data_IF_945516260670
#
_entry.id   IF_945516260670
#
_cell.length_a   1.000
_cell.length_b   1.000
_cell.length_c   1.000
_cell.angle_alpha   90.00
_cell.angle_beta   90.00
_cell.angle_gamma   90.00
#
_symmetry.space_group_name_H-M   'P 1'
#
loop_
_entity.id
_entity.type
_entity.pdbx_description
1 polymer ?
#
# COMPACT_ATOMS: atom_id res chain seq x y z
N UNK A 1 -9.51 -54.10 -64.08
CA UNK A 1 -8.63 -53.55 -63.45
C UNK A 1 -9.48 -52.26 -61.94
N UNK A 2 -9.43 -52.51 -61.19
CA UNK A 2 -10.19 -51.59 -60.19
C UNK A 2 -9.79 -50.97 -59.60
N UNK A 3 -10.00 -49.39 -59.82
CA UNK A 3 -10.47 -47.98 -59.50
C UNK A 3 -9.73 -48.22 -58.34
N UNK A 4 -8.45 -47.58 -57.99
CA UNK A 4 -8.66 -47.54 -55.94
C UNK A 4 -9.48 -46.49 -55.48
N UNK A 5 -10.17 -46.68 -54.58
CA UNK A 5 -10.78 -45.59 -53.70
C UNK A 5 -10.27 -44.45 -53.31
N UNK A 6 -10.71 -43.41 -53.83
CA UNK A 6 -10.97 -42.05 -53.29
C UNK A 6 -10.59 -41.96 -52.15
N UNK A 7 -9.96 -41.37 -51.24
CA UNK A 7 -9.60 -40.97 -49.93
C UNK A 7 -10.66 -39.41 -49.65
N UNK A 8 -11.71 -40.17 -49.50
CA UNK A 8 -12.38 -38.42 -49.09
C UNK A 8 -11.31 -37.51 -48.17
N UNK A 9 -11.47 -36.07 -48.46
CA UNK A 9 -10.59 -34.89 -47.96
C UNK A 9 -10.89 -35.08 -46.42
N UNK A 10 -10.24 -35.07 -45.62
CA UNK A 10 -10.60 -34.75 -44.25
C UNK A 10 -11.11 -33.41 -43.58
N UNK A 11 -12.11 -33.54 -43.19
CA UNK A 11 -13.16 -32.33 -42.76
C UNK A 11 -12.41 -31.41 -42.17
N UNK A 12 -12.46 -30.19 -43.19
CA UNK A 12 -11.85 -28.94 -42.67
C UNK A 12 -12.24 -28.35 -41.34
N UNK A 13 -11.10 -28.03 -40.64
CA UNK A 13 -11.99 -27.71 -39.14
C UNK A 13 -12.91 -26.17 -39.47
N UNK A 14 -14.03 -26.05 -38.42
CA UNK A 14 -14.76 -25.08 -38.30
C UNK A 14 -14.36 -23.47 -38.88
N UNK A 15 -14.64 -22.49 -39.02
CA UNK A 15 -13.87 -21.45 -39.60
C UNK A 15 -13.82 -20.62 -38.09
N UNK A 16 -14.78 -21.31 -37.28
CA UNK A 16 -14.11 -20.39 -35.69
C UNK A 16 -12.98 -20.80 -35.19
N UNK A 17 -12.49 -22.36 -35.07
CA UNK A 17 -11.40 -22.68 -35.24
C UNK A 17 -10.09 -22.18 -35.82
N UNK A 18 -10.19 -22.06 -36.64
CA UNK A 18 -8.97 -21.35 -37.65
C UNK A 18 -8.97 -20.03 -37.73
N UNK A 19 -10.08 -19.08 -37.27
CA UNK A 19 -9.91 -17.38 -37.02
C UNK A 19 -9.14 -17.23 -35.33
N UNK A 20 -9.83 -18.63 -34.17
CA UNK A 20 -8.94 -18.57 -32.95
C UNK A 20 -7.66 -19.01 -33.19
N UNK A 21 -7.38 -19.51 -33.63
CA UNK A 21 -5.92 -20.06 -33.47
C UNK A 21 -4.76 -18.92 -34.69
N UNK A 22 -5.52 -17.77 -35.48
CA UNK A 22 -4.60 -16.82 -35.96
C UNK A 22 -4.68 -15.48 -35.02
N UNK A 23 -5.85 -15.54 -34.50
CA UNK A 23 -5.60 -14.71 -33.54
C UNK A 23 -4.84 -15.25 -32.34
N UNK A 24 -4.67 -16.40 -31.64
CA UNK A 24 -3.66 -16.62 -30.62
C UNK A 24 -2.27 -16.55 -31.59
N UNK A 25 -2.08 -16.48 -32.44
CA UNK A 25 -0.51 -16.49 -32.84
C UNK A 25 -0.46 -15.14 -33.11
N UNK A 26 -1.04 -14.37 -33.36
CA UNK A 26 -0.78 -12.53 -33.10
C UNK A 26 -0.65 -12.02 -32.18
N UNK A 27 -0.93 -12.37 -30.81
CA UNK A 27 -0.55 -12.63 -29.75
C UNK A 27 0.95 -12.29 -29.10
N UNK A 28 1.13 -10.80 -28.57
CA UNK A 28 2.82 -10.98 -28.66
C UNK A 28 2.80 -10.65 -26.46
N UNK A 29 2.97 -11.98 -26.48
CA UNK A 29 3.26 -12.25 -24.97
C UNK A 29 3.76 -11.47 -23.97
N UNK A 30 5.07 -11.38 -24.94
CA UNK A 30 6.10 -10.12 -23.98
C UNK A 30 5.72 -9.22 -23.57
N UNK A 31 4.89 -8.47 -24.31
CA UNK A 31 4.28 -6.86 -24.69
C UNK A 31 3.35 -7.20 -23.64
N UNK A 32 2.42 -8.06 -23.52
CA UNK A 32 0.77 -8.38 -23.10
C UNK A 32 1.16 -8.52 -21.28
N UNK A 33 2.54 -9.35 -21.42
CA UNK A 33 2.34 -9.45 -19.81
C UNK A 33 3.41 -8.15 -19.27
N UNK A 34 4.28 -7.74 -19.52
CA UNK A 34 4.75 -6.23 -20.04
C UNK A 34 3.60 -5.38 -19.04
N UNK A 35 2.23 -5.25 -19.80
CA UNK A 35 1.38 -4.15 -19.50
C UNK A 35 0.65 -4.88 -18.28
N UNK A 36 0.46 -6.04 -18.29
CA UNK A 36 -0.35 -6.43 -17.46
C UNK A 36 0.37 -6.78 -15.34
N UNK A 37 1.62 -6.61 -15.92
CA UNK A 37 2.12 -5.99 -14.95
C UNK A 37 2.50 -4.89 -14.25
N UNK A 38 2.32 -3.85 -14.90
CA UNK A 38 2.40 -2.42 -14.74
C UNK A 38 1.24 -2.13 -14.17
N UNK A 39 -0.10 -2.57 -14.59
CA UNK A 39 -1.13 -2.47 -14.21
C UNK A 39 -1.56 -3.05 -12.21
N UNK A 40 -0.82 -4.52 -12.52
CA UNK A 40 -1.03 -5.44 -11.60
C UNK A 40 -0.09 -4.57 -10.32
N UNK A 41 1.32 -3.75 -10.61
CA UNK A 41 1.97 -3.06 -9.84
C UNK A 41 1.19 -1.44 -9.24
N UNK A 42 0.59 -1.46 -10.10
CA UNK A 42 -0.10 0.00 -10.00
C UNK A 42 -0.65 -0.51 -8.90
N UNK A 43 -1.99 -1.87 -9.23
CA UNK A 43 -2.85 -1.68 -7.89
C UNK A 43 -2.06 -2.41 -6.85
N UNK A 44 -1.31 -2.96 -6.85
CA UNK A 44 -0.48 -3.82 -5.67
C UNK A 44 0.28 -2.08 -4.98
N UNK A 45 0.14 -1.02 -5.23
CA UNK A 45 0.56 0.15 -4.67
C UNK A 45 -0.73 0.71 -3.92
N UNK A 46 -2.04 0.40 -4.35
CA UNK A 46 -3.15 1.11 -3.68
C UNK A 46 -3.16 0.72 -2.01
N UNK A 47 -2.84 -0.53 -1.50
CA UNK A 47 -3.23 -0.86 -0.41
C UNK A 47 -1.83 0.24 0.43
N UNK A 48 -0.43 0.18 -0.37
CA UNK A 48 0.56 0.75 0.16
C UNK A 48 0.19 1.96 0.78
N UNK A 49 0.15 2.72 -0.60
CA UNK A 49 -0.34 4.22 -0.54
C UNK A 49 -1.25 4.59 0.56
N UNK A 50 -2.38 3.87 0.67
CA UNK A 50 -3.37 3.95 1.84
C UNK A 50 -2.60 3.66 3.11
N UNK A 51 -1.89 2.95 3.66
CA UNK A 51 -1.61 2.53 4.71
C UNK A 51 -0.10 3.15 5.35
N UNK A 52 0.36 4.20 3.97
CA UNK A 52 1.43 4.95 4.67
C UNK A 52 0.86 6.26 5.06
N UNK A 53 -0.15 6.44 4.42
CA UNK A 53 -1.09 7.87 4.79
C UNK A 53 -1.42 7.83 6.14
N UNK A 54 -2.55 6.18 6.79
CA UNK A 54 -2.50 6.27 8.11
C UNK A 54 -2.24 6.52 8.84
N UNK A 55 -0.57 6.67 9.68
CA UNK A 55 0.13 7.24 10.24
C UNK A 55 0.11 8.51 10.70
N UNK A 56 0.07 9.30 9.89
CA UNK A 56 0.35 10.76 9.51
C UNK A 56 -1.58 11.79 9.29
N UNK A 57 -2.48 10.99 8.91
CA UNK A 57 -3.56 11.64 8.62
C UNK A 57 -5.00 10.88 9.40
N UNK A 58 -4.58 9.50 9.63
CA UNK A 58 -5.65 8.77 10.62
C UNK A 58 -6.63 7.92 9.46
N UNK A 59 -6.67 6.49 9.31
CA UNK A 59 -6.84 5.72 9.04
C UNK A 59 -8.44 6.07 8.05
N UNK A 60 -9.36 7.03 8.87
CA UNK A 60 -10.66 7.22 8.23
C UNK A 60 -10.31 8.46 7.39
N UNK A 61 -9.52 9.25 7.65
CA UNK A 61 -9.21 10.43 6.53
C UNK A 61 -8.37 10.36 5.49
N UNK A 62 -7.36 9.09 5.42
CA UNK A 62 -6.84 8.53 4.75
C UNK A 62 -7.39 7.71 3.80
N UNK A 63 -8.61 6.87 4.00
CA UNK A 63 -9.62 6.42 3.58
C UNK A 63 -10.81 7.09 2.39
N UNK A 64 -10.94 7.53 3.24
CA UNK A 64 -12.24 8.77 2.22
C UNK A 64 -12.05 9.20 1.01
N UNK A 65 -10.73 9.63 1.22
CA UNK A 65 -10.40 10.23 -0.27
C UNK A 65 -9.14 9.38 -1.34
N UNK A 66 -9.19 8.07 -0.84
CA UNK A 66 -8.17 7.23 -1.75
C UNK A 66 -9.11 6.64 -2.60
N UNK A 67 -9.91 5.79 -2.80
CA UNK A 67 -10.94 5.34 -3.58
C UNK A 67 -11.12 6.41 -4.77
N UNK A 68 -12.12 7.46 -4.37
CA UNK A 68 -12.55 8.21 -5.67
C UNK A 68 -11.49 8.92 -6.10
N UNK A 69 -10.29 9.13 -5.46
CA UNK A 69 -9.11 9.50 -6.21
C UNK A 69 -8.18 8.63 -6.91
N UNK A 70 -7.57 7.44 -6.68
CA UNK A 70 -7.66 6.79 -7.32
C UNK A 70 -8.59 6.22 -8.73
N UNK A 71 -9.90 5.96 -8.52
CA UNK A 71 -10.72 5.96 -9.55
C UNK A 71 -10.23 7.20 -11.01
N UNK A 72 -10.36 8.79 -10.33
CA UNK A 72 -10.44 9.69 -10.83
C UNK A 72 -9.08 9.32 -11.56
N UNK A 73 -8.23 9.39 -11.41
CA UNK A 73 -6.65 8.95 -11.84
C UNK A 73 -6.31 8.34 -12.71
N UNK A 74 -6.77 6.58 -12.39
CA UNK A 74 -7.07 5.60 -13.37
C UNK A 74 -7.99 5.88 -14.82
N UNK A 75 -9.19 6.76 -14.67
CA UNK A 75 -9.97 7.26 -15.63
C UNK A 75 -9.14 8.50 -16.35
N UNK A 76 -8.38 9.32 -15.77
CA UNK A 76 -7.57 10.28 -16.40
C UNK A 76 -6.81 9.76 -17.28
N UNK A 77 -5.84 8.67 -16.90
CA UNK A 77 -5.14 7.73 -16.91
C UNK A 77 -5.33 7.49 -18.32
N UNK A 78 -6.60 6.58 -18.54
CA UNK A 78 -7.33 6.04 -19.69
C UNK A 78 -7.48 7.07 -20.46
N UNK A 79 -8.12 7.99 -20.31
CA UNK A 79 -8.25 9.51 -21.40
C UNK A 79 -7.14 9.88 -22.14
N UNK A 80 -5.99 10.18 -20.83
CA UNK A 80 -5.31 10.58 -21.41
C UNK A 80 -4.10 10.01 -22.47
N UNK A 81 -4.12 8.58 -22.14
CA UNK A 81 -3.12 7.91 -22.83
C UNK A 81 -2.70 8.52 -24.13
N UNK A 82 -3.65 8.81 -25.09
CA UNK A 82 -2.92 8.75 -26.41
C UNK A 82 -1.89 10.11 -26.52
N UNK A 83 -2.83 11.48 -25.29
CA UNK A 83 -1.96 12.51 -25.10
C UNK A 83 -0.49 12.26 -24.28
N UNK A 84 -0.55 11.32 -23.37
CA UNK A 84 0.42 11.51 -22.97
C UNK A 84 1.32 10.69 -23.93
N UNK A 85 1.61 9.68 -24.78
CA UNK A 85 1.87 9.16 -25.42
C UNK A 85 2.87 10.10 -26.62
N UNK A 86 2.03 10.57 -26.98
CA UNK A 86 2.16 11.77 -27.78
C UNK A 86 3.39 12.97 -27.43
N UNK A 87 3.09 12.98 -25.82
CA UNK A 87 3.80 13.77 -25.50
C UNK A 87 5.88 13.71 -24.75
N UNK A 88 5.73 12.16 -24.28
CA UNK A 88 6.56 11.45 -23.92
C UNK A 88 6.98 10.70 -24.32
N UNK A 89 6.47 9.95 -25.65
CA UNK A 89 6.83 8.66 -26.35
C UNK A 89 6.89 7.57 -25.49
N UNK A 90 7.93 7.01 -25.97
CA UNK A 90 8.66 5.51 -25.10
C UNK A 90 9.12 6.30 -23.78
N UNK A 91 9.46 7.53 -23.03
CA UNK A 91 9.70 7.81 -21.99
C UNK A 91 8.80 7.87 -20.89
N UNK A 92 7.56 7.74 -21.42
CA UNK A 92 6.29 7.11 -20.50
C UNK A 92 6.41 6.20 -19.28
N UNK A 93 6.57 4.66 -19.88
CA UNK A 93 7.13 3.36 -19.42
C UNK A 93 8.55 4.20 -18.54
N UNK A 94 9.27 4.07 -19.33
CA UNK A 94 10.46 4.72 -18.27
C UNK A 94 10.70 5.74 -17.20
N UNK A 95 9.80 6.40 -16.94
CA UNK A 95 9.22 7.36 -16.18
C UNK A 95 8.69 6.56 -14.79
N UNK A 96 8.28 5.28 -15.11
CA UNK A 96 7.26 4.55 -13.99
C UNK A 96 8.21 4.13 -12.96
N UNK A 97 9.17 3.70 -12.77
CA UNK A 97 9.75 3.17 -11.95
C UNK A 97 10.62 4.30 -11.38
N UNK A 98 11.02 5.31 -11.83
CA UNK A 98 11.85 6.70 -11.61
C UNK A 98 10.74 7.19 -10.25
N UNK A 99 9.24 7.48 -10.95
CA UNK A 99 8.27 7.95 -10.13
C UNK A 99 8.25 7.32 -8.16
N UNK A 100 8.01 5.76 -9.40
CA UNK A 100 7.95 4.76 -7.85
C UNK A 100 8.67 5.22 -6.91
N UNK A 101 9.76 5.48 -7.19
CA UNK A 101 11.23 5.38 -6.36
C UNK A 101 11.10 7.21 -5.41
N UNK A 102 10.53 8.11 -6.43
CA UNK A 102 10.38 8.91 -5.41
C UNK A 102 9.31 9.28 -4.38
N UNK A 103 8.45 8.04 -4.54
CA UNK A 103 7.11 8.43 -3.62
C UNK A 103 7.56 8.52 -2.10
N UNK A 104 8.41 7.90 -1.59
CA UNK A 104 8.69 7.79 -0.20
C UNK A 104 9.60 8.82 0.00
N UNK A 105 10.23 9.42 -0.72
CA UNK A 105 11.21 10.71 -0.44
C UNK A 105 10.20 11.99 -0.49
N UNK A 106 9.04 12.07 -1.45
CA UNK A 106 8.08 13.66 -1.48
C UNK A 106 7.38 12.88 -0.50
N UNK A 107 6.88 11.52 0.21
CA UNK A 107 6.02 11.81 1.16
C UNK A 107 6.74 12.12 2.30
N UNK A 108 7.99 11.67 2.75
CA UNK A 108 8.46 12.59 3.87
C UNK A 108 8.44 13.75 3.82
N UNK A 109 8.40 14.46 2.78
CA UNK A 109 8.58 16.24 2.61
C UNK A 109 7.22 16.11 3.06
N UNK A 110 6.23 15.94 2.24
CA UNK A 110 4.89 16.32 2.30
C UNK A 110 3.87 15.78 4.16
N UNK A 111 4.76 15.29 4.49
CA UNK A 111 4.55 14.61 6.06
C UNK A 111 4.49 15.85 7.22
N UNK A 112 5.42 16.20 6.93
CA UNK A 112 6.32 17.60 7.69
C UNK A 112 5.43 18.56 7.18
N UNK A 113 4.52 18.65 6.59
CA UNK A 113 3.28 19.97 6.24
C UNK A 113 2.19 19.27 6.59
N UNK A 114 2.16 18.29 7.36
CA UNK A 114 0.66 17.71 7.79
C UNK A 114 0.06 18.87 8.60
N UNK A 115 0.48 19.22 9.60
CA UNK A 115 -0.33 20.26 10.52
C UNK A 115 -0.58 21.35 9.93
N UNK A 116 -0.32 22.01 8.49
CA UNK A 116 -0.74 23.13 7.81
C UNK A 116 -1.90 22.52 6.62
N UNK A 117 -1.59 21.15 6.61
CA UNK A 117 -2.87 20.37 5.21
C UNK A 117 -3.64 20.74 6.22
N UNK A 118 -3.76 19.44 7.07
CA UNK A 118 -4.61 19.15 7.91
C UNK A 118 -5.61 17.92 6.86
N UNK A 119 -6.62 17.67 7.83
CA UNK A 119 -7.89 16.51 6.61
C UNK A 119 -8.64 17.48 6.36
N UNK A 120 -9.45 17.33 5.20
CA UNK A 120 -9.22 16.38 4.34
C UNK A 120 -8.28 16.62 3.56
N UNK A 121 -7.79 17.92 2.90
CA UNK A 121 -6.79 18.23 1.92
C UNK A 121 -5.03 17.59 2.14
N UNK A 122 -5.00 17.02 3.29
CA UNK A 122 -3.66 16.16 3.68
C UNK A 122 -3.43 14.90 2.73
N UNK A 123 -4.45 13.61 2.91
CA UNK A 123 -4.06 12.89 2.18
C UNK A 123 -4.54 12.79 0.57
N UNK A 124 -5.26 14.04 0.18
CA UNK A 124 -5.52 14.46 -1.04
C UNK A 124 -4.19 15.01 -1.64
N UNK A 125 -3.83 16.05 -1.06
CA UNK A 125 -2.48 16.59 -1.77
C UNK A 125 -0.79 15.66 -1.93
N UNK A 126 -1.03 14.88 -0.92
CA UNK A 126 -0.06 13.61 -0.68
C UNK A 126 -0.66 13.07 -1.64
N UNK A 127 -1.75 11.99 -2.11
CA UNK A 127 -1.24 11.53 -3.00
C UNK A 127 -1.52 12.21 -4.32
N UNK A 128 -2.07 13.03 -4.28
CA UNK A 128 -1.61 13.59 -6.17
C UNK A 128 -0.26 14.17 -6.30
N UNK A 129 0.64 14.26 -5.27
CA UNK A 129 1.98 14.27 -5.46
C UNK A 129 2.67 12.60 -5.50
N UNK A 130 2.06 12.04 -5.54
CA UNK A 130 2.53 10.45 -5.45
C UNK A 130 1.90 9.20 -5.74
N UNK A 131 1.39 8.90 -5.43
CA UNK A 131 0.31 7.57 -6.37
C UNK A 131 -0.09 7.81 -7.39
N UNK A 132 -1.12 9.68 -7.43
CA UNK A 132 -2.32 9.18 -8.13
C UNK A 132 -1.08 9.35 -9.43
N UNK A 133 -0.08 10.40 -9.74
CA UNK A 133 1.04 10.25 -11.05
C UNK A 133 1.03 9.22 -11.11
N UNK A 134 1.75 8.11 -10.40
CA UNK A 134 1.99 6.88 -10.71
C UNK A 134 0.84 5.76 -11.47
N UNK A 135 -0.40 6.38 -10.81
CA UNK A 135 -1.59 5.03 -11.57
C UNK A 135 -1.70 5.98 -12.87
N UNK A 136 -1.79 6.84 -13.22
CA UNK A 136 -2.52 7.18 -14.52
C UNK A 136 -1.28 7.20 -15.38
N UNK A 137 -0.06 7.49 -14.92
CA UNK A 137 0.51 6.88 -16.12
C UNK A 137 0.83 5.36 -16.08
N UNK A 138 0.94 4.76 -15.50
CA UNK A 138 1.08 3.25 -15.27
C UNK A 138 -0.55 2.22 -16.23
N UNK A 139 -1.94 3.27 -15.81
CA UNK A 139 -3.11 2.58 -16.88
C UNK A 139 -2.50 3.60 -18.23
N UNK A 140 -1.86 4.51 -18.46
CA UNK A 140 -2.31 4.94 -19.80
C UNK A 140 -0.83 4.16 -20.25
N UNK A 141 -0.17 3.52 -20.05
CA UNK A 141 1.07 2.85 -20.70
C UNK A 141 0.39 1.43 -21.03
N UNK A 142 -0.10 0.94 -19.69
CA UNK A 142 -0.52 -0.83 -19.93
C UNK A 142 -1.41 -0.70 -20.58
N UNK A 143 -2.51 -0.10 -20.72
CA UNK A 143 -3.46 -0.09 -21.49
C UNK A 143 -3.11 0.31 -23.22
N UNK A 144 -2.23 0.86 -23.28
CA UNK A 144 -1.28 1.44 -24.92
C UNK A 144 -0.47 0.09 -25.24
N UNK A 145 0.10 -0.37 -24.16
CA UNK A 145 1.06 -1.86 -24.32
C UNK A 145 -0.44 -3.39 -24.56
N UNK A 146 -1.24 -3.26 -24.24
CA UNK A 146 -2.03 -4.15 -24.33
C UNK A 146 -3.03 -4.06 -25.31
N UNK A 147 -3.24 -2.68 -26.04
CA UNK A 147 -3.85 -2.77 -27.32
C UNK A 147 -3.12 -3.29 -28.22
N UNK A 148 -1.66 -2.50 -28.55
CA UNK A 148 -0.79 -3.18 -29.29
C UNK A 148 -0.43 -4.64 -29.02
N UNK A 149 -0.11 -5.46 -27.81
CA UNK A 149 -0.13 -6.82 -27.48
C UNK A 149 -1.49 -7.59 -28.32
N UNK A 150 -2.57 -7.26 -27.89
CA UNK A 150 -3.41 -8.42 -28.43
C UNK A 150 -4.20 -7.63 -29.87
N UNK A 151 -3.66 -6.68 -30.61
CA UNK A 151 -3.71 -6.23 -32.05
C UNK A 151 -5.79 -6.23 -31.79
N UNK A 152 -6.00 -5.24 -31.26
CA UNK A 152 -7.35 -5.52 -31.22
C UNK A 152 -8.55 -4.98 -32.19
N UNK A 153 -7.49 -4.11 -32.63
CA UNK A 153 -8.39 -3.71 -33.87
C UNK A 153 -8.30 -4.18 -34.93
N UNK A 154 -7.37 -4.92 -35.24
CA UNK A 154 -6.97 -6.13 -36.01
C UNK A 154 -7.89 -7.48 -35.92
N UNK A 155 -8.11 -7.58 -34.77
CA UNK A 155 -8.51 -9.07 -34.64
C UNK A 155 -10.18 -8.96 -33.76
N UNK A 156 -10.61 -7.58 -33.30
CA UNK A 156 -12.16 -7.42 -33.16
C UNK A 156 -12.66 -6.36 -33.43
N UNK A 157 -12.04 -5.33 -34.01
CA UNK A 157 -12.33 -4.05 -34.35
C UNK A 157 -12.51 -3.05 -33.14
N UNK A 158 -12.77 -1.83 -33.94
CA UNK A 158 -12.88 -0.60 -33.16
C UNK A 158 -13.17 -0.71 -31.68
N UNK A 159 -14.71 -0.68 -31.97
CA UNK A 159 -15.33 -0.86 -30.21
C UNK A 159 -14.42 -1.60 -29.02
N UNK A 160 -13.60 -2.90 -29.77
CA UNK A 160 -13.33 -3.69 -28.77
C UNK A 160 -11.75 -3.39 -28.05
N UNK A 161 -11.09 -1.61 -29.44
CA UNK A 161 -9.90 -1.36 -29.18
C UNK A 161 -10.34 -1.09 -27.77
N UNK A 162 -11.13 0.04 -28.04
CA UNK A 162 -11.76 1.15 -27.11
C UNK A 162 -11.88 0.64 -25.79
N UNK A 163 -13.39 -0.62 -25.80
CA UNK A 163 -13.49 -0.70 -25.02
C UNK A 163 -12.95 -2.32 -23.88
N UNK A 164 -12.26 -2.89 -24.06
CA UNK A 164 -11.91 -4.25 -23.67
C UNK A 164 -10.78 -3.56 -22.73
N UNK A 165 -9.70 -2.61 -22.97
CA UNK A 165 -8.75 -2.32 -22.30
C UNK A 165 -9.44 -1.49 -20.90
N UNK A 166 -9.99 -1.08 -21.22
CA UNK A 166 -11.53 -0.13 -19.84
C UNK A 166 -11.58 -1.14 -19.04
N UNK A 167 -12.40 -1.99 -19.59
CA UNK A 167 -12.95 -2.89 -18.69
C UNK A 167 -12.24 -3.60 -18.08
N UNK A 168 -11.42 -4.49 -19.18
CA UNK A 168 -10.05 -5.32 -18.35
C UNK A 168 -9.24 -4.68 -17.25
N UNK A 169 -8.91 -3.29 -17.57
CA UNK A 169 -8.10 -2.70 -16.85
C UNK A 169 -8.61 -3.00 -15.41
N UNK A 170 -9.70 -2.25 -15.29
CA UNK A 170 -10.35 -1.80 -14.25
C UNK A 170 -10.87 -3.40 -13.41
N UNK A 171 -10.94 -4.62 -14.03
CA UNK A 171 -11.30 -5.69 -13.37
C UNK A 171 -10.03 -6.24 -12.96
N UNK A 172 -8.92 -5.92 -13.58
CA UNK A 172 -7.77 -6.39 -13.04
C UNK A 172 -7.14 -5.73 -12.17
N UNK A 173 -7.65 -4.18 -12.37
CA UNK A 173 -6.85 -3.29 -10.71
C UNK A 173 -8.06 -3.86 -9.67
N UNK A 174 -8.76 -4.10 -9.51
CA UNK A 174 -9.52 -4.74 -8.40
C UNK A 174 -9.21 -6.10 -8.00
N UNK A 175 -8.44 -6.81 -9.01
CA UNK A 175 -8.41 -8.54 -8.65
C UNK A 175 -7.05 -8.03 -7.74
N UNK A 176 -5.58 -7.53 -8.75
CA UNK A 176 -4.66 -7.06 -8.14
C UNK A 176 -4.32 -6.64 -6.41
N UNK A 177 -5.52 -5.31 -6.58
CA UNK A 177 -5.67 -4.36 -5.25
C UNK A 177 -5.91 -6.05 -4.28
N UNK A 178 -6.77 -6.44 -4.47
CA UNK A 178 -6.97 -7.70 -3.33
C UNK A 178 -6.41 -8.67 -2.57
N UNK A 179 -5.42 -9.08 -4.26
CA UNK A 179 -4.63 -9.97 -3.91
C UNK A 179 -2.91 -9.54 -3.09
N UNK A 180 -2.92 -8.07 -3.75
CA UNK A 180 -1.92 -7.39 -3.14
C UNK A 180 -2.11 -6.93 -1.55
N UNK A 181 -3.14 -7.07 -1.09
CA UNK A 181 -3.97 -6.36 0.47
C UNK A 181 -3.26 -7.96 0.83
N UNK A 182 -4.29 -8.84 0.59
CA UNK A 182 -3.46 -10.04 1.39
C UNK A 182 -2.62 -10.56 1.22
N UNK A 183 -1.70 -10.24 0.63
CA UNK A 183 0.20 -10.29 0.87
C UNK A 183 0.77 -9.44 2.23
N UNK A 184 0.51 -7.97 1.61
CA UNK A 184 0.98 -7.09 2.21
C UNK A 184 0.29 -7.06 4.05
N UNK A 185 -0.62 -7.57 4.18
CA UNK A 185 -1.46 -7.94 5.81
C UNK A 185 -0.57 -9.01 6.35
N UNK A 186 -0.28 -9.55 5.71
CA UNK A 186 0.77 -10.67 6.29
C UNK A 186 1.99 -10.49 6.40
N UNK A 187 2.74 -9.98 5.60
CA UNK A 187 4.03 -9.77 5.73
C UNK A 187 4.11 -7.96 6.05
N UNK A 188 3.02 -7.21 6.58
CA UNK A 188 3.73 -6.14 7.00
C UNK A 188 4.69 -5.69 8.18
N UNK A 189 4.61 -6.67 9.29
CA UNK A 189 5.02 -6.87 10.51
C UNK A 189 6.71 -7.25 10.00
N UNK A 190 7.16 -7.85 9.23
CA UNK A 190 8.60 -7.88 8.65
C UNK A 190 9.07 -6.80 7.29
N UNK A 191 7.80 -6.21 6.67
CA UNK A 191 8.22 -5.55 5.62
C UNK A 191 7.57 -4.70 5.90
N UNK A 192 8.03 -3.60 6.17
CA UNK A 192 7.88 -2.02 6.96
C UNK A 192 6.87 -1.74 5.26
N UNK A 193 6.31 -0.27 5.75
CA UNK A 193 5.37 0.29 4.53
C UNK A 193 6.14 0.37 3.56
N UNK A 194 7.39 1.65 4.14
CA UNK A 194 8.53 2.27 3.20
C UNK A 194 9.00 0.96 2.41
N UNK A 195 9.13 -0.09 2.96
CA UNK A 195 9.70 -1.43 2.21
C UNK A 195 9.03 -1.85 1.18
N UNK A 196 7.80 -1.58 1.22
CA UNK A 196 6.51 -2.05 -0.17
C UNK A 196 7.06 -1.00 -1.02
N UNK A 197 6.84 0.01 -0.72
CA UNK A 197 7.26 1.08 -1.44
C UNK A 197 8.80 0.65 -2.50
N UNK A 198 9.79 0.58 -1.70
CA UNK A 198 10.51 0.23 -2.78
C UNK A 198 11.00 -1.00 -2.94
N UNK A 199 10.03 -2.20 -2.91
CA UNK A 199 9.88 -3.38 -3.33
C UNK A 199 8.94 -3.14 -4.34
N UNK A 200 8.08 -2.78 -4.26
CA UNK A 200 7.04 -2.60 -5.82
C UNK A 200 7.52 -1.50 -6.75
N UNK A 201 8.56 -0.55 -6.37
CA UNK A 201 9.51 0.29 -6.63
C UNK A 201 10.59 -1.01 -7.97
N UNK A 202 11.22 -1.19 -6.84
CA UNK A 202 12.62 -2.64 -7.63
C UNK A 202 11.50 -3.09 -8.75
N UNK A 203 10.57 -3.59 -8.33
CA UNK A 203 9.22 -4.63 -9.43
C UNK A 203 8.93 -3.72 -10.69
N UNK A 204 8.78 -2.85 -10.64
CA UNK A 204 8.60 -1.77 -11.91
C UNK A 204 9.81 -1.58 -12.49
N UNK A 205 11.01 -1.51 -11.88
CA UNK A 205 12.24 -1.32 -12.61
C UNK A 205 13.02 -2.99 -13.28
N UNK A 206 12.38 -3.89 -13.01
CA UNK A 206 12.15 -5.14 -13.49
C UNK A 206 11.00 -5.40 -14.64
N UNK A 207 10.12 -4.60 -14.70
CA UNK A 207 9.35 -5.15 -15.46
C UNK A 207 9.31 -3.86 -16.88
N UNK A 208 9.62 -2.71 -16.48
CA UNK A 208 10.66 -1.93 -17.69
C UNK A 208 11.76 -1.39 -17.11
N UNK A 209 12.93 -1.79 -17.48
CA UNK A 209 14.29 -1.50 -17.61
C UNK A 209 14.35 -0.44 -18.12
N UNK A 210 15.11 0.71 -17.32
CA UNK A 210 15.30 2.19 -18.04
C UNK A 210 16.35 2.62 -17.57
N UNK A 211 17.55 3.35 -18.40
CA UNK A 211 18.34 4.08 -17.75
C UNK A 211 18.23 5.38 -16.95
N UNK A 212 17.35 5.58 -17.22
CA UNK A 212 16.30 6.78 -16.31
C UNK A 212 16.32 6.68 -14.53
N UNK A 213 16.50 5.25 -14.31
CA UNK A 213 16.46 5.45 -12.62
C UNK A 213 17.82 5.56 -12.12
N UNK A 214 18.85 6.38 -12.90
CA UNK A 214 20.24 7.19 -12.53
C UNK A 214 19.10 8.26 -11.81
N UNK A 215 18.46 9.14 -11.95
CA UNK A 215 17.16 10.10 -11.47
C UNK A 215 16.44 9.23 -10.00
N UNK A 216 16.69 8.26 -9.74
CA UNK A 216 15.60 7.88 -8.62
C UNK A 216 17.14 7.46 -7.92
N UNK A 217 18.47 7.61 -7.74
CA UNK A 217 19.68 7.28 -7.00
C UNK A 217 19.22 8.45 -5.89
N UNK A 218 19.07 9.72 -5.81
CA UNK A 218 18.90 10.37 -4.62
C UNK A 218 18.39 10.00 -4.00
N UNK A 219 17.08 9.70 -4.34
CA UNK A 219 15.69 9.08 -3.42
C UNK A 219 15.90 7.86 -2.78
N UNK A 220 16.81 6.77 -3.19
CA UNK A 220 17.44 5.90 -2.82
C UNK A 220 18.23 6.11 -1.37
N UNK A 221 19.12 6.58 -1.77
CA UNK A 221 20.20 7.97 -0.69
C UNK A 221 19.66 8.06 0.30
N UNK A 222 18.68 9.02 0.41
CA UNK A 222 17.76 9.64 1.33
C UNK A 222 16.90 8.80 1.91
N UNK A 223 15.95 7.23 1.09
CA UNK A 223 15.14 6.75 2.11
C UNK A 223 15.90 5.86 3.11
N UNK A 224 17.39 5.34 2.53
CA UNK A 224 18.36 4.23 3.59
C UNK A 224 19.11 5.06 4.79
N UNK A 225 19.35 6.75 4.11
CA UNK A 225 20.12 7.07 5.11
C UNK A 225 19.42 8.12 6.08
N UNK A 226 18.51 8.54 5.78
CA UNK A 226 17.58 9.95 6.31
C UNK A 226 16.38 9.87 6.58
N UNK A 227 15.41 8.77 6.00
CA UNK A 227 14.29 8.87 5.49
C UNK A 227 13.49 8.10 7.02
N UNK A 228 13.23 8.43 7.98
CA UNK A 228 12.76 8.42 9.97
C UNK A 228 11.39 7.79 9.51
N UNK A 229 11.14 7.28 8.36
CA UNK A 229 10.04 5.93 8.18
C UNK A 229 10.55 4.93 8.32
N UNK A 230 11.77 4.88 7.47
CA UNK A 230 12.52 3.35 7.69
C UNK A 230 13.33 3.03 8.51
N UNK A 231 12.55 1.77 9.76
CA UNK A 231 13.20 1.70 10.46
C UNK A 231 14.15 1.10 10.84
N UNK A 232 15.31 1.47 10.40
CA UNK A 232 16.82 1.50 10.70
C UNK A 232 17.53 1.94 12.26
N UNK A 233 18.34 1.53 12.90
CA UNK A 233 18.83 1.94 14.05
C UNK A 233 19.40 3.45 13.90
N UNK A 234 20.01 3.93 12.57
CA UNK A 234 20.74 4.91 12.76
C UNK A 234 19.65 6.14 12.41
N UNK A 235 18.57 5.87 11.86
CA UNK A 235 17.45 6.61 11.78
C UNK A 235 16.11 6.76 12.39
N UNK A 236 15.95 5.69 13.55
CA UNK A 236 15.14 5.95 14.95
C UNK A 236 16.43 6.56 15.78
N UNK A 237 17.36 6.37 15.40
CA UNK A 237 18.31 7.72 16.94
C UNK A 237 18.11 8.83 16.27
N UNK A 238 18.35 8.90 14.98
CA UNK A 238 17.62 10.75 14.49
C UNK A 238 16.69 10.80 15.09
N UNK A 239 15.24 9.95 14.98
CA UNK A 239 14.05 10.47 15.31
C UNK A 239 14.06 10.75 16.56
N UNK A 240 15.04 9.86 17.27
CA UNK A 240 14.54 10.17 19.04
C UNK A 240 15.25 11.38 19.19
N UNK A 241 16.26 12.03 18.83
CA UNK A 241 16.89 12.78 18.54
C UNK A 241 15.87 13.87 19.13
N UNK A 242 15.18 14.32 17.98
CA UNK A 242 14.29 15.13 17.29
C UNK A 242 12.83 15.10 18.56
N UNK A 243 12.46 14.14 18.93
CA UNK A 243 11.83 13.94 19.83
C UNK A 243 11.92 14.01 21.26
N UNK A 244 13.49 14.01 22.08
CA UNK A 244 14.16 14.06 23.04
C UNK A 244 13.83 15.98 23.21
N UNK A 245 14.13 16.51 22.44
CA UNK A 245 13.87 18.21 22.21
C UNK A 245 12.72 18.45 22.70
N UNK A 246 11.60 17.42 22.18
CA UNK A 246 10.10 18.29 22.69
C UNK A 246 9.73 17.24 24.59
N UNK A 247 11.29 16.36 24.77
CA UNK A 247 10.63 15.91 26.06
C UNK A 247 10.03 14.52 26.38
N UNK A 248 10.46 14.00 24.74
CA UNK A 248 9.84 12.38 24.79
C UNK A 248 10.87 11.75 24.23
N UNK A 249 11.09 10.41 24.90
CA UNK A 249 11.67 9.22 24.41
C UNK A 249 11.15 8.09 23.88
N UNK A 250 11.58 7.77 22.46
CA UNK A 250 11.12 6.23 21.67
C UNK A 250 11.87 5.69 22.17
N UNK A 251 10.72 4.33 23.09
CA UNK A 251 11.57 3.07 23.14
C UNK A 251 11.38 1.88 22.30
N UNK A 252 10.08 2.14 21.44
CA UNK A 252 9.95 1.35 20.41
C UNK A 252 9.01 1.66 19.64
N UNK A 253 9.23 1.16 18.21
CA UNK A 253 8.59 1.15 16.90
C UNK A 253 8.06 0.09 16.17
N UNK A 254 6.74 -0.76 15.98
CA UNK A 254 6.79 -1.56 15.14
C UNK A 254 5.37 -1.44 13.89
N UNK A 255 5.65 -2.22 12.90
CA UNK A 255 4.82 -1.80 11.98
C UNK A 255 4.09 -3.33 12.34
N UNK A 256 2.59 -2.65 12.10
CA UNK A 256 1.52 -3.82 12.61
C UNK A 256 0.52 -4.09 11.33
N UNK A 257 -0.19 -5.17 11.48
CA UNK A 257 -1.75 -4.60 10.46
C UNK A 257 -2.44 -3.75 10.91
N UNK A 258 -2.55 -3.40 12.11
CA UNK A 258 -3.79 -2.49 12.52
C UNK A 258 -3.01 -1.10 12.76
N UNK A 259 -1.81 -0.74 12.23
CA UNK A 259 -1.01 0.80 12.19
C UNK A 259 0.51 0.66 12.70
N UNK A 260 0.84 1.68 12.60
CA UNK A 260 2.11 1.49 13.51
C UNK A 260 2.41 1.85 14.92
N UNK A 261 2.59 0.93 15.27
CA UNK A 261 2.72 1.03 16.98
C UNK A 261 4.02 1.73 17.54
N UNK A 262 3.90 2.77 18.28
CA UNK A 262 5.02 3.14 19.12
C UNK A 262 5.14 2.99 20.35
N UNK A 263 5.83 3.04 21.53
CA UNK A 263 6.02 3.14 22.66
C UNK A 263 6.75 4.34 23.10
N UNK A 264 6.28 5.23 23.70
CA UNK A 264 7.10 6.53 24.12
C UNK A 264 6.89 7.30 25.48
N UNK A 265 7.93 7.44 25.85
CA UNK A 265 8.27 7.92 27.40
C UNK A 265 8.45 9.41 27.50
N UNK A 266 7.76 9.96 28.19
CA UNK A 266 7.90 11.48 28.72
C UNK A 266 8.40 11.47 30.42
N UNK A 267 9.76 12.05 30.05
CA UNK A 267 10.45 12.26 31.78
C UNK A 267 9.46 12.98 32.38
N UNK A 268 9.59 14.30 31.64
CA UNK A 268 8.87 15.52 32.25
C UNK A 268 7.51 15.68 33.04
N UNK A 269 6.62 14.80 31.90
CA UNK A 269 5.31 14.50 32.74
C UNK A 269 5.08 12.76 33.31
N UNK A 270 6.38 12.06 33.26
CA UNK A 270 6.37 10.92 34.37
C UNK A 270 5.41 10.05 33.79
N UNK A 271 5.06 9.52 32.32
CA UNK A 271 3.95 8.33 31.77
C UNK A 271 4.75 8.20 30.57
N UNK A 272 4.54 6.78 30.47
CA UNK A 272 4.80 5.82 29.47
C UNK A 272 3.42 5.70 28.76
N UNK A 273 3.52 5.93 27.35
CA UNK A 273 2.40 5.47 26.35
C UNK A 273 2.84 4.76 25.05
N UNK A 274 1.63 3.77 25.00
CA UNK A 274 1.69 3.06 23.39
C UNK A 274 0.65 3.64 22.50
N UNK A 275 1.19 4.00 21.55
CA UNK A 275 0.16 4.55 20.11
C UNK A 275 0.20 3.54 19.12
N UNK A 276 -0.92 3.63 18.67
CA UNK A 276 -1.34 2.83 17.18
C UNK A 276 -1.59 3.81 16.49
N UNK A 277 -0.96 4.28 15.21
CA UNK A 277 -1.23 5.75 14.33
C UNK A 277 -1.56 6.81 15.28
N UNK A 278 -2.82 7.44 14.77
CA UNK A 278 -2.96 8.61 15.80
C UNK A 278 -3.56 8.47 17.31
N UNK A 279 -4.09 6.94 17.55
CA UNK A 279 -4.54 6.56 18.91
C UNK A 279 -3.75 6.18 19.70
N UNK A 280 -3.93 6.82 20.88
CA UNK A 280 -3.53 6.43 22.42
C UNK A 280 -4.13 4.75 22.33
N UNK A 281 -3.13 3.48 22.57
CA UNK A 281 -4.11 2.51 22.94
C UNK A 281 -3.89 2.55 24.25
N UNK A 282 -3.00 2.52 25.04
CA UNK A 282 -2.86 3.03 26.68
C UNK A 282 -1.68 3.50 27.09
N UNK A 283 -1.07 3.26 28.48
CA UNK A 283 0.08 3.39 28.98
C UNK A 283 -0.04 3.60 30.71
N UNK A 284 0.89 3.88 30.98
CA UNK A 284 1.15 3.95 32.97
C UNK A 284 1.48 4.90 32.94
N UNK A 285 1.71 5.90 34.52
CA UNK A 285 1.84 6.96 34.90
C UNK A 285 3.37 6.31 35.57
N UNK A 286 4.30 6.74 35.18
CA UNK A 286 5.68 6.76 36.03
C UNK A 286 5.96 7.49 37.11
N UNK A 287 4.82 7.09 38.32
CA UNK A 287 5.05 8.46 39.32
C UNK A 287 6.21 8.21 40.55
N UNK A 288 7.38 8.58 39.84
CA UNK A 288 8.69 8.67 40.65
C UNK A 288 7.99 9.60 42.10
N UNK A 289 8.26 9.13 43.31
CA UNK A 289 8.10 10.04 44.23
C UNK A 289 7.12 10.11 44.79
N UNK A 290 5.56 9.60 44.36
CA UNK A 290 4.89 9.23 45.87
C UNK A 290 5.38 7.83 46.27
N UNK A 291 4.58 7.86 47.24
CA UNK A 291 4.44 6.35 48.04
C UNK A 291 3.42 5.04 47.72
N UNK A 292 4.65 4.67 46.47
CA UNK A 292 4.02 4.02 45.34
C UNK A 292 4.30 2.45 45.52
N UNK A 293 3.64 1.32 45.69
CA UNK A 293 3.78 0.04 45.29
C UNK A 293 4.48 -0.31 43.88
N UNK A 294 5.40 -0.76 44.26
CA UNK A 294 6.48 -0.84 42.62
C UNK A 294 5.50 -2.03 41.86
N UNK A 295 4.97 -2.69 42.00
CA UNK A 295 4.22 -3.73 41.72
C UNK A 295 3.05 -3.13 40.59
N UNK A 296 2.56 -1.96 40.98
CA UNK A 296 1.26 -1.89 41.07
C UNK A 296 1.49 -0.19 40.02
N UNK A 297 1.39 -0.18 38.40
CA UNK A 297 1.23 0.94 38.10
C UNK A 297 0.13 1.46 37.36
N UNK A 298 -0.15 2.67 37.92
CA UNK A 298 -0.95 3.58 37.03
C UNK A 298 -1.56 3.59 35.87
N UNK A 299 -2.74 2.82 35.50
CA UNK A 299 -3.11 3.24 34.09
C UNK A 299 -3.60 4.27 33.42
N UNK A 300 -2.91 5.23 32.09
CA UNK A 300 -3.23 6.15 31.84
C UNK A 300 -4.84 6.50 31.72
N UNK A 301 -5.70 5.27 31.25
CA UNK A 301 -7.34 5.21 31.20
C UNK A 301 -8.19 4.41 32.05
N UNK A 302 -8.87 5.58 33.05
CA UNK A 302 -9.81 4.57 33.88
C UNK A 302 -9.88 3.60 33.46
N UNK A 303 -10.38 3.12 31.61
CA UNK A 303 -11.01 1.62 31.70
C UNK A 303 -10.10 0.66 32.13
N UNK A 304 -9.24 0.40 31.90
CA UNK A 304 -8.39 -0.56 32.64
C UNK A 304 -8.64 -0.43 34.27
N UNK A 305 -8.78 0.16 35.03
CA UNK A 305 -9.20 0.40 36.76
C UNK A 305 -10.47 -0.30 36.42
N UNK A 306 -11.59 0.17 35.70
CA UNK A 306 -13.07 -1.04 35.69
C UNK A 306 -12.78 -2.31 35.40
N UNK A 307 -11.94 -2.36 34.41
CA UNK A 307 -11.66 -4.38 34.48
C UNK A 307 -10.84 -4.82 36.00
N UNK A 308 -10.55 -4.22 36.67
CA UNK A 308 -10.10 -4.04 37.94
C UNK A 308 -11.04 -4.68 38.98
N UNK A 309 -11.80 -3.72 38.62
CA UNK A 309 -13.00 -3.14 39.42
C UNK A 309 -13.92 -4.08 39.40
N UNK A 310 -13.98 -5.17 39.16
CA UNK A 310 -14.57 -6.45 39.06
C UNK A 310 -13.93 -7.56 40.10
N UNK A 311 -12.66 -7.22 40.45
CA UNK A 311 -11.98 -8.01 41.66
C UNK A 311 -12.60 -7.43 42.74
N UNK A 312 -12.67 -6.26 42.71
CA UNK A 312 -13.23 -5.57 44.15
C UNK A 312 -14.73 -6.15 44.41
N UNK A 313 -15.23 -6.23 43.71
CA UNK A 313 -17.00 -6.85 43.96
C UNK A 313 -16.89 -7.95 44.83
N UNK A 314 -17.07 -7.73 46.21
CA UNK A 314 -17.37 -9.04 47.25
C UNK A 314 -18.36 -10.14 46.67
N UNK A 315 -17.78 -10.95 46.79
CA UNK A 315 -18.69 -12.25 46.58
C UNK A 315 -20.29 -12.17 47.66
N UNK A 316 -20.93 -12.90 46.92
CA UNK A 316 -22.53 -12.99 48.07
C UNK A 316 -21.74 -14.10 48.89
N UNK A 317 -22.68 -13.88 50.12
CA UNK A 317 -22.59 -14.83 51.24
C UNK A 317 -22.80 -16.15 50.98
N UNK A 318 -21.19 -17.35 50.69
CA UNK A 318 -21.49 -18.59 50.75
C UNK A 318 -20.62 -18.53 49.78
N UNK A 319 -20.37 -17.49 48.58
CA UNK A 319 -19.29 -18.04 47.64
C UNK A 319 -18.00 -17.66 47.21
N UNK A 320 -16.96 -18.20 47.31
CA UNK A 320 -15.78 -18.13 47.40
C UNK A 320 -15.04 -17.70 46.31
N UNK A 321 -14.42 -16.51 46.04
CA UNK A 321 -13.57 -16.08 45.46
C UNK A 321 -13.11 -16.82 44.54
N UNK A 322 -12.87 -17.27 43.17
CA UNK A 322 -11.84 -18.24 42.95
C UNK A 322 -10.75 -17.62 42.61
N UNK A 323 -9.41 -18.43 42.93
CA UNK A 323 -8.47 -17.82 42.46
C UNK A 323 -7.78 -17.08 41.07
N UNK A 324 -6.86 -15.99 40.80
CA UNK A 324 -7.19 -15.06 39.77
C UNK A 324 -6.81 -16.46 38.72
N UNK A 325 -5.55 -17.38 38.50
CA UNK A 325 -5.50 -18.36 38.37
C UNK A 325 -6.50 -18.88 37.19
N UNK A 326 -7.36 -19.24 37.65
CA UNK A 326 -8.57 -19.94 37.46
C UNK A 326 -10.09 -19.20 36.54
N UNK A 327 -9.94 -17.88 36.99
CA UNK A 327 -10.59 -16.99 36.64
C UNK A 327 -10.50 -16.19 34.97
N UNK A 328 -11.85 -16.26 33.97
CA UNK A 328 -11.95 -16.11 32.96
C UNK A 328 -12.32 -14.53 32.49
N UNK A 329 -11.72 -13.44 32.31
CA UNK A 329 -12.71 -12.65 31.72
C UNK A 329 -12.75 -12.55 30.27
N UNK A 330 -13.92 -11.79 29.63
CA UNK A 330 -14.43 -11.72 29.11
C UNK A 330 -14.17 -10.05 28.62
N UNK A 331 -13.84 -9.63 27.72
CA UNK A 331 -13.76 -8.08 27.29
C UNK A 331 -13.91 -8.60 25.84
N UNK A 332 -15.36 -7.61 25.33
CA UNK A 332 -15.98 -6.98 24.24
C UNK A 332 -15.55 -5.84 23.91
#
# INVERSE_FOLDING_TARGET
>A
MARPPQRRPAPQPPPTTEKVRSILASIKYDALWRGLGLLFLAAAYSPVAHLTLSPVYGSTASSFSHRPGMLAAGICGYFLKDRIQRLLGRRAAHLIPVLAFWIPTIQFFLFKLSSSLGNPAGPVVTDLFTYYPLLLLSVAVSVKIVQYALDLRTNFGELAEEHVPFVGSYVLFIIGEKVANFFIMRFIGTITRCGFQLLIAALYSVTVPSKLLLLALPSLLFSFTANVHMPFSHTTAVLNSALQEHGYTLLDRRESVTGYISILESEKQGFRAMRCDHSLLGGEWNTVGRNYHPAVKDPIYAVFAMLEAVRLVKPEEGEHRRPDEESNALVM
#
